data_IF_271827836418
#
_entry.id   IF_271827836418
#
_cell.length_a   1.000
_cell.length_b   1.000
_cell.length_c   1.000
_cell.angle_alpha   90.00
_cell.angle_beta   90.00
_cell.angle_gamma   90.00
#
_symmetry.space_group_name_H-M   'P 1'
#
loop_
_entity.id
_entity.type
_entity.pdbx_description
1 polymer ?
#
# COMPACT_ATOMS: atom_id res chain seq x y z
N UNK A 1 -0.58 10.61 5.38
CA UNK A 1 -1.35 11.32 4.65
C UNK A 1 -0.38 12.02 3.32
N UNK A 2 0.77 11.18 3.78
CA UNK A 2 2.11 11.96 3.20
C UNK A 2 2.14 11.91 1.60
N UNK A 3 1.47 10.89 1.27
CA UNK A 3 1.85 10.48 -0.64
C UNK A 3 0.73 11.44 -1.39
N UNK A 4 -0.21 11.74 -0.53
CA UNK A 4 -1.45 12.55 -1.19
C UNK A 4 -0.52 14.11 -1.37
N UNK A 5 -0.31 14.43 -0.27
CA UNK A 5 0.15 15.80 -0.54
C UNK A 5 1.18 16.04 -0.97
N UNK A 6 2.55 15.08 -1.27
CA UNK A 6 3.40 14.98 -2.35
C UNK A 6 2.40 15.10 -4.06
N UNK A 7 1.61 14.16 -4.19
CA UNK A 7 0.73 13.89 -5.50
C UNK A 7 0.55 15.28 -5.77
N UNK A 8 -0.04 16.34 -4.58
CA UNK A 8 -1.32 17.27 -5.04
C UNK A 8 -0.12 18.33 -5.49
N UNK A 9 1.07 18.10 -5.07
CA UNK A 9 2.35 19.26 -4.91
C UNK A 9 2.55 18.87 -6.67
N UNK A 10 2.88 18.35 -7.04
CA UNK A 10 3.06 18.31 -8.85
C UNK A 10 2.35 18.64 -9.55
N UNK A 11 2.58 19.19 -10.84
CA UNK A 11 2.04 19.88 -12.06
C UNK A 11 0.84 19.10 -12.77
N UNK A 12 1.69 17.79 -12.90
CA UNK A 12 0.50 17.20 -13.58
C UNK A 12 0.93 15.51 -12.95
N UNK A 13 -1.00 15.46 -12.60
CA UNK A 13 -1.31 14.24 -11.60
C UNK A 13 -0.98 13.14 -12.34
N UNK A 14 -0.57 12.05 -12.16
CA UNK A 14 -1.14 10.79 -12.27
C UNK A 14 -2.95 10.83 -12.90
N UNK A 15 -3.36 10.22 -13.90
CA UNK A 15 -4.98 10.08 -14.28
C UNK A 15 -5.30 9.01 -13.28
N UNK A 16 -4.65 8.21 -12.82
CA UNK A 16 -5.18 7.06 -11.96
C UNK A 16 -4.29 6.96 -10.54
N UNK A 17 -4.88 7.07 -8.79
CA UNK A 17 -4.47 7.19 -7.75
C UNK A 17 -5.08 6.11 -7.27
N UNK A 18 -4.22 5.45 -6.45
CA UNK A 18 -4.66 3.63 -5.77
C UNK A 18 -3.97 4.67 -3.87
N UNK A 19 -5.42 4.88 -3.33
CA UNK A 19 -4.87 4.97 -1.70
C UNK A 19 -5.30 3.90 -0.90
N UNK A 20 -4.64 3.38 -0.34
CA UNK A 20 -4.58 2.37 0.97
C UNK A 20 -5.23 3.13 2.12
N UNK A 21 -6.18 2.59 2.46
CA UNK A 21 -7.44 3.25 3.66
C UNK A 21 -7.18 2.30 5.11
N UNK A 22 -6.25 1.65 5.20
CA UNK A 22 -6.11 0.61 6.35
C UNK A 22 -5.97 1.33 7.55
N UNK A 23 -4.79 2.65 6.83
CA UNK A 23 -4.25 2.89 8.47
C UNK A 23 -4.28 4.80 7.92
N UNK A 24 -5.44 5.26 7.38
CA UNK A 24 -5.54 6.34 7.04
C UNK A 24 -5.51 7.33 8.17
N UNK A 25 -5.38 6.91 9.44
CA UNK A 25 -5.40 7.89 10.86
C UNK A 25 -4.31 8.52 10.92
N UNK A 26 -3.11 7.76 10.14
CA UNK A 26 -1.55 8.28 10.27
C UNK A 26 -1.64 9.64 9.72
N UNK A 27 -1.35 10.72 10.69
CA UNK A 27 -0.94 12.06 10.23
C UNK A 27 0.15 12.21 8.89
N UNK A 28 0.76 13.73 8.68
CA UNK A 28 1.67 13.52 8.04
C UNK A 28 2.76 13.74 8.38
N UNK A 29 3.87 13.26 7.63
CA UNK A 29 5.09 13.03 8.37
C UNK A 29 5.73 14.27 7.74
N UNK A 30 5.74 15.46 8.63
CA UNK A 30 6.09 16.58 8.19
C UNK A 30 7.95 16.85 7.83
N UNK A 31 8.65 16.10 8.72
CA UNK A 31 10.02 15.94 9.01
C UNK A 31 10.45 15.37 7.16
N UNK A 32 9.61 14.25 6.80
CA UNK A 32 9.51 13.55 5.40
C UNK A 32 9.65 14.70 4.36
N UNK A 33 8.06 15.14 4.24
CA UNK A 33 7.95 16.21 3.61
C UNK A 33 8.82 16.95 3.39
N UNK A 34 9.30 18.15 4.75
CA UNK A 34 10.75 18.91 4.37
C UNK A 34 11.80 18.35 4.05
N UNK A 35 12.12 16.79 4.30
CA UNK A 35 13.28 16.61 3.40
C UNK A 35 12.99 16.04 2.25
N UNK A 36 12.33 15.74 1.88
CA UNK A 36 11.88 15.88 0.05
C UNK A 36 11.99 16.87 -0.46
N UNK A 37 11.70 18.05 0.28
CA UNK A 37 11.33 19.77 -0.22
C UNK A 37 12.73 20.56 -0.35
N UNK A 38 13.79 19.57 0.07
CA UNK A 38 15.57 20.33 0.42
C UNK A 38 15.68 20.59 -1.34
N UNK A 39 15.45 21.32 -1.62
CA UNK A 39 16.17 21.55 -3.66
C UNK A 39 16.11 19.92 -4.53
N UNK A 40 15.64 18.83 -3.49
CA UNK A 40 15.01 17.87 -4.16
C UNK A 40 13.55 18.25 -4.14
N UNK A 41 12.99 18.18 -4.61
CA UNK A 41 13.01 16.83 -6.10
C UNK A 41 14.04 17.87 -7.16
N UNK A 42 14.18 18.70 -7.47
CA UNK A 42 14.69 19.83 -8.64
C UNK A 42 14.54 18.97 -10.39
N UNK A 43 14.60 17.45 -10.33
CA UNK A 43 13.77 17.23 -11.75
C UNK A 43 14.00 15.64 -11.31
N UNK A 44 13.04 15.08 -10.65
CA UNK A 44 13.23 13.61 -9.93
C UNK A 44 12.69 13.05 -10.06
N UNK A 45 13.03 12.09 -10.88
CA UNK A 45 12.45 10.40 -10.69
C UNK A 45 12.18 9.54 -9.43
N UNK A 46 11.89 10.32 -8.76
CA UNK A 46 11.67 9.77 -7.62
C UNK A 46 10.20 8.88 -7.18
N UNK A 47 9.47 9.58 -8.42
CA UNK A 47 8.10 8.71 -8.47
C UNK A 47 7.98 8.64 -10.17
N UNK A 48 8.57 8.05 -10.83
CA UNK A 48 8.61 6.98 -12.27
C UNK A 48 8.08 5.79 -11.44
N UNK A 49 7.52 5.67 -12.52
CA UNK A 49 6.82 4.01 -12.37
C UNK A 49 7.33 2.71 -12.74
N UNK A 50 8.31 2.96 -13.42
CA UNK A 50 9.30 1.75 -13.38
C UNK A 50 10.09 1.11 -12.41
N UNK A 51 10.17 2.08 -11.10
CA UNK A 51 11.53 1.52 -9.70
C UNK A 51 11.03 1.67 -8.46
N UNK A 52 9.69 1.72 -8.37
CA UNK A 52 9.53 1.39 -7.09
C UNK A 52 8.01 0.90 -6.56
N UNK A 53 8.47 -0.77 -6.13
CA UNK A 53 8.25 -1.59 -5.01
C UNK A 53 9.13 -0.75 -3.61
N UNK A 54 9.95 0.28 -3.55
CA UNK A 54 10.62 0.46 -2.54
C UNK A 54 10.58 0.90 -1.34
N UNK A 55 9.43 1.11 -1.13
CA UNK A 55 8.36 2.07 0.44
C UNK A 55 8.19 0.11 1.04
N UNK A 56 7.79 -0.78 0.41
CA UNK A 56 8.46 -1.79 1.16
C UNK A 56 9.61 -2.53 1.56
N UNK A 57 10.35 -2.66 0.54
CA UNK A 57 11.63 -2.67 0.64
C UNK A 57 12.78 -1.61 1.50
N UNK A 58 12.34 0.01 2.10
CA UNK A 58 12.88 0.21 2.82
C UNK A 58 12.59 0.01 4.48
N UNK A 59 11.26 -0.55 4.08
CA UNK A 59 10.69 -1.55 5.61
C UNK A 59 11.49 -2.65 5.81
N UNK A 60 11.75 -3.25 4.86
CA UNK A 60 12.24 -4.45 4.81
C UNK A 60 13.90 -4.38 5.23
N UNK A 61 14.55 -3.67 4.43
CA UNK A 61 15.61 -2.65 5.00
C UNK A 61 15.93 -2.26 5.88
N UNK A 62 15.11 -2.24 6.85
CA UNK A 62 15.42 -0.99 8.02
C UNK A 62 15.38 -2.54 9.14
N UNK A 63 14.28 -3.49 9.05
CA UNK A 63 14.61 -4.53 9.61
C UNK A 63 14.33 -5.84 9.37
N UNK A 64 15.73 -6.19 8.42
CA UNK A 64 15.70 -7.06 7.94
C UNK A 64 15.89 -8.92 8.28
N UNK A 65 14.84 -9.74 8.39
CA UNK A 65 14.49 -10.83 9.13
C UNK A 65 16.03 -11.33 9.46
N UNK A 66 17.28 -11.60 9.01
CA UNK A 66 18.38 -12.36 8.20
C UNK A 66 19.44 -11.31 8.77
N UNK A 67 19.91 -11.26 10.44
CA UNK A 67 20.76 -10.39 10.63
C UNK A 67 22.13 -10.28 9.66
N UNK A 68 22.01 -9.88 8.70
CA UNK A 68 23.53 -9.22 7.82
C UNK A 68 23.11 -8.16 7.04
N UNK A 69 24.28 -7.22 7.43
CA UNK A 69 24.32 -5.87 7.97
C UNK A 69 24.12 -4.88 6.10
N UNK A 70 24.06 -5.40 5.40
CA UNK A 70 24.46 -5.01 3.91
C UNK A 70 23.30 -5.72 2.79
N UNK A 71 22.97 -5.47 2.46
CA UNK A 71 22.13 -6.09 0.67
C UNK A 71 22.69 -6.02 -0.27
N UNK A 72 22.88 -7.12 -1.21
CA UNK A 72 23.73 -6.68 -2.47
C UNK A 72 22.56 -6.59 -3.01
N UNK A 73 23.01 -5.81 -4.49
CA UNK A 73 22.00 -5.43 -5.59
C UNK A 73 21.87 -6.43 -6.29
N UNK A 74 22.08 -7.57 -6.70
CA UNK A 74 21.83 -8.79 -6.94
C UNK A 74 20.12 -9.11 -6.40
N UNK A 75 20.08 -9.17 -5.27
CA UNK A 75 18.80 -10.24 -4.50
C UNK A 75 17.67 -8.91 -4.63
N UNK A 76 18.22 -7.76 -5.10
CA UNK A 76 17.57 -6.33 -5.19
C UNK A 76 16.75 -6.56 -6.68
N UNK A 77 17.43 -6.91 -8.01
CA UNK A 77 17.23 -7.13 -9.52
C UNK A 77 16.18 -8.60 -9.17
N UNK A 78 16.61 -9.79 -8.41
CA UNK A 78 16.14 -10.96 -8.61
C UNK A 78 14.60 -10.85 -7.86
N UNK A 79 14.16 -9.73 -7.10
CA UNK A 79 12.85 -9.68 -6.52
C UNK A 79 11.72 -8.74 -7.41
N UNK A 80 12.18 -7.69 -8.07
CA UNK A 80 11.90 -6.92 -8.74
C UNK A 80 11.68 -7.44 -10.56
N UNK A 81 12.18 -8.42 -10.64
CA UNK A 81 12.62 -8.78 -12.40
C UNK A 81 10.39 -9.62 -12.09
N UNK A 82 10.45 -10.07 -11.79
CA UNK A 82 8.90 -11.00 -12.03
C UNK A 82 8.30 -9.90 -11.42
N UNK A 83 8.18 -9.03 -11.69
CA UNK A 83 6.98 -8.12 -10.59
C UNK A 83 7.05 -6.66 -11.99
N UNK A 84 7.94 -7.09 -12.98
CA UNK A 84 7.84 -5.82 -14.16
C UNK A 84 7.90 -4.57 -13.61
N UNK A 85 8.24 -4.32 -12.87
CA UNK A 85 8.62 -3.43 -11.67
C UNK A 85 9.73 -2.51 -12.22
N UNK A 86 10.42 -2.80 -13.75
CA UNK A 86 11.74 -1.97 -14.02
C UNK A 86 11.82 -1.84 -15.41
N UNK A 87 10.11 -1.89 -15.70
CA UNK A 87 10.20 -1.71 -17.68
C UNK A 87 8.86 -0.38 -17.75
N UNK A 88 8.96 0.08 -19.33
CA UNK A 88 7.85 1.42 -18.87
C UNK A 88 6.66 0.81 -19.72
N UNK A 89 5.64 1.77 -18.93
CA UNK A 89 4.03 1.30 -19.45
C UNK A 89 3.70 0.96 -20.69
N UNK A 90 4.63 1.03 -21.52
CA UNK A 90 4.29 0.35 -22.92
C UNK A 90 4.54 -1.20 -23.50
N UNK A 91 5.67 -1.27 -22.59
CA UNK A 91 6.53 -2.90 -22.48
C UNK A 91 5.39 -3.89 -21.28
N UNK A 92 4.17 -3.08 -20.96
CA UNK A 92 3.30 -3.65 -19.89
C UNK A 92 1.93 -4.04 -20.61
N UNK A 93 1.86 -4.02 -22.05
CA UNK A 93 0.69 -4.23 -22.66
C UNK A 93 1.09 -5.69 -23.03
N UNK A 94 1.81 -6.04 -23.49
CA UNK A 94 2.31 -6.71 -24.46
C UNK A 94 2.52 -8.10 -23.60
N UNK A 95 2.53 -8.05 -22.70
CA UNK A 95 3.10 -9.34 -21.17
C UNK A 95 2.18 -9.40 -20.73
N UNK A 96 1.41 -11.34 -20.95
CA UNK A 96 0.40 -11.86 -20.00
C UNK A 96 1.34 -11.94 -19.01
N UNK A 97 0.95 -11.16 -17.88
CA UNK A 97 0.81 -11.41 -16.41
C UNK A 97 0.49 -13.22 -16.05
N UNK A 98 1.66 -14.07 -15.74
CA UNK A 98 1.12 -15.14 -15.38
C UNK A 98 0.90 -14.79 -14.10
N UNK A 99 -0.69 -14.32 -13.72
CA UNK A 99 -1.34 -14.43 -12.51
C UNK A 99 -1.48 -16.08 -11.60
N UNK A 100 -0.60 -16.21 -10.45
CA UNK A 100 -0.45 -17.44 -10.11
C UNK A 100 -2.34 -17.64 -9.72
N UNK A 101 -2.72 -18.46 -10.39
CA UNK A 101 -4.75 -18.79 -9.60
C UNK A 101 -4.69 -18.93 -8.18
N UNK A 102 -3.58 -19.24 -7.23
CA UNK A 102 -3.49 -19.67 -5.86
C UNK A 102 -2.52 -18.99 -4.89
N UNK A 103 -2.80 -18.44 -3.78
CA UNK A 103 -1.87 -17.73 -3.12
C UNK A 103 -0.13 -19.04 -2.45
N UNK A 104 0.38 -18.56 -2.76
CA UNK A 104 1.28 -19.12 -2.29
C UNK A 104 1.49 -20.19 -0.44
N UNK A 105 1.07 -21.07 -0.93
CA UNK A 105 1.23 -22.28 0.39
C UNK A 105 2.27 -22.38 1.66
N UNK A 106 3.47 -21.55 1.28
CA UNK A 106 4.56 -21.77 2.58
C UNK A 106 4.39 -21.55 3.49
N UNK A 107 4.46 -21.86 4.62
CA UNK A 107 3.72 -21.25 5.86
C UNK A 107 5.36 -21.67 6.68
N UNK A 108 6.19 -20.51 7.17
CA UNK A 108 6.90 -20.80 7.88
C UNK A 108 6.19 -20.49 9.42
N UNK A 109 6.78 -21.75 10.50
CA UNK A 109 6.13 -21.09 11.51
C UNK A 109 6.34 -19.85 11.73
N UNK A 110 5.81 -18.96 13.03
CA UNK A 110 5.99 -17.67 13.21
C UNK A 110 6.65 -17.67 14.54
N UNK A 111 8.08 -16.67 14.29
CA UNK A 111 9.22 -16.71 15.28
C UNK A 111 8.61 -16.02 16.57
N UNK A 112 9.06 -15.98 17.51
CA UNK A 112 9.22 -14.76 18.62
C UNK A 112 8.82 -13.59 18.17
N UNK A 113 9.22 -13.01 18.04
CA UNK A 113 8.97 -11.56 17.29
C UNK A 113 7.80 -11.60 15.95
N UNK A 114 7.44 -12.49 15.55
CA UNK A 114 5.94 -12.17 15.46
C UNK A 114 5.12 -12.35 15.70
N UNK A 115 4.59 -13.37 16.76
CA UNK A 115 3.49 -13.27 18.64
C UNK A 115 3.86 -11.80 18.84
N UNK A 116 4.82 -11.60 19.77
CA UNK A 116 4.93 -10.06 19.88
C UNK A 116 4.44 -9.05 19.14
N UNK A 117 4.60 -8.92 17.79
CA UNK A 117 3.85 -7.67 17.09
C UNK A 117 2.52 -8.24 16.40
N UNK A 118 1.97 -9.65 16.89
CA UNK A 118 0.81 -9.73 16.63
C UNK A 118 -0.15 -9.35 17.80
N UNK A 119 0.76 -9.61 18.76
CA UNK A 119 0.07 -9.62 20.43
C UNK A 119 -0.07 -7.64 20.59
N UNK A 120 0.88 -7.14 19.85
CA UNK A 120 0.62 -5.23 19.93
C UNK A 120 -0.18 -4.83 19.24
N UNK A 121 -0.12 -5.46 17.84
CA UNK A 121 -1.42 -5.05 16.83
C UNK A 121 -2.63 -5.24 17.54
N UNK A 122 -3.11 -6.55 17.92
CA UNK A 122 -4.66 -6.41 18.50
C UNK A 122 -4.57 -5.81 19.38
N UNK A 123 -3.65 -5.59 20.30
CA UNK A 123 -3.96 -4.50 21.10
C UNK A 123 -4.39 -2.74 20.52
N UNK A 124 -3.73 -2.91 19.78
CA UNK A 124 -3.94 -1.72 19.10
C UNK A 124 -5.35 -1.59 18.40
N UNK A 125 -5.86 -2.53 17.38
CA UNK A 125 -6.95 -2.56 16.96
C UNK A 125 -7.88 -3.02 18.08
N UNK A 126 -7.82 -3.18 19.08
CA UNK A 126 -9.07 -3.67 20.42
C UNK A 126 -9.19 -2.26 20.92
N UNK A 127 -8.19 -1.07 21.08
CA UNK A 127 -8.64 0.51 21.39
C UNK A 127 -9.54 0.85 20.87
N UNK A 128 -9.34 0.67 19.36
CA UNK A 128 -10.11 1.23 18.67
C UNK A 128 -9.50 2.59 17.75
N UNK A 129 -10.61 3.33 17.48
CA UNK A 129 -10.20 4.33 16.67
C UNK A 129 -10.10 6.34 17.64
N UNK A 130 -9.22 6.70 18.11
CA UNK A 130 -10.30 8.16 18.04
C UNK A 130 -10.44 8.93 16.81
N UNK A 131 -12.20 9.11 16.92
CA UNK A 131 -13.32 9.42 16.02
C UNK A 131 -12.84 10.54 16.00
N UNK A 132 -12.51 11.90 16.32
CA UNK A 132 -12.15 13.29 16.11
C UNK A 132 -11.03 13.05 15.25
N UNK A 133 -9.55 12.39 15.69
CA UNK A 133 -8.62 12.40 15.02
C UNK A 133 -9.16 12.03 13.13
N UNK A 134 -9.87 10.64 13.19
CA UNK A 134 -10.01 10.21 11.87
C UNK A 134 -11.05 11.05 11.01
N UNK A 135 -11.76 11.72 12.01
CA UNK A 135 -13.15 12.28 10.78
C UNK A 135 -12.20 13.56 10.20
N UNK A 136 -11.04 14.49 10.85
CA UNK A 136 -10.12 15.33 10.21
C UNK A 136 -9.29 14.31 9.58
N UNK A 137 -8.87 13.43 9.15
CA UNK A 137 -7.68 12.72 8.69
C UNK A 137 -8.93 12.30 7.30
N UNK A 138 -10.10 12.24 7.50
CA UNK A 138 -11.12 12.29 6.66
C UNK A 138 -11.54 13.22 5.42
N UNK A 139 -11.95 14.36 5.77
CA UNK A 139 -11.90 15.78 5.48
C UNK A 139 -10.35 15.99 4.91
N UNK A 140 -9.51 15.89 5.29
CA UNK A 140 -7.86 16.07 4.96
C UNK A 140 -8.44 14.97 3.65
N UNK A 141 -8.03 13.52 3.79
CA UNK A 141 -8.27 12.81 2.32
C UNK A 141 -9.65 13.39 1.43
N UNK A 142 -10.52 13.97 1.88
CA UNK A 142 -11.39 14.47 0.42
C UNK A 142 -10.89 15.50 0.18
N UNK A 143 -9.99 16.72 0.78
CA UNK A 143 -9.71 17.82 0.26
C UNK A 143 -8.26 17.58 -0.90
N UNK A 144 -7.75 16.25 -0.44
CA UNK A 144 -7.10 15.83 -1.73
C UNK A 144 -7.86 15.43 -2.66
N UNK A 145 -8.36 14.40 -2.68
CA UNK A 145 -9.67 14.02 -3.79
C UNK A 145 -9.80 15.11 -4.44
N UNK A 146 -10.76 16.25 -3.73
CA UNK A 146 -10.77 17.58 -4.39
C UNK A 146 -10.16 18.13 -5.40
N UNK A 147 -9.03 18.23 -5.00
CA UNK A 147 -7.97 18.89 -5.55
C UNK A 147 -6.74 18.03 -6.75
N UNK A 148 -7.31 16.92 -6.66
CA UNK A 148 -6.11 15.79 -7.97
C UNK A 148 -7.72 15.44 -8.74
N UNK A 149 -8.38 15.61 -8.43
CA UNK A 149 -10.04 15.57 -9.67
C UNK A 149 -10.55 16.35 -10.37
N UNK A 150 -10.39 17.66 -9.54
CA UNK A 150 -10.22 18.74 -10.17
C UNK A 150 -9.28 19.03 -11.46
N UNK A 151 -8.02 18.47 -11.11
CA UNK A 151 -6.96 18.08 -12.27
C UNK A 151 -6.80 17.29 -13.35
N UNK A 152 -8.07 16.27 -13.26
CA UNK A 152 -8.01 15.49 -13.92
C UNK A 152 -7.56 13.61 -13.96
N UNK A 153 -7.37 14.02 -12.45
CA UNK A 153 -6.74 12.27 -11.92
C UNK A 153 -8.33 11.60 -11.42
N UNK A 154 -8.57 10.73 -11.46
CA UNK A 154 -9.24 9.73 -10.90
C UNK A 154 -8.64 9.01 -9.59
N UNK A 155 -9.50 9.06 -8.88
CA UNK A 155 -8.64 8.40 -7.10
C UNK A 155 -9.37 7.48 -7.15
N UNK A 156 -9.03 6.11 -6.39
CA UNK A 156 -9.20 4.99 -5.99
C UNK A 156 -8.88 4.40 -4.71
N UNK A 157 -9.87 3.82 -3.58
CA UNK A 157 -9.97 3.93 -2.25
C UNK A 157 -9.78 2.50 -2.31
N UNK A 158 -8.72 1.82 -1.50
CA UNK A 158 -8.89 0.19 -1.22
C UNK A 158 -8.12 -0.14 -0.01
N UNK A 159 -8.63 -1.25 0.51
CA UNK A 159 -7.67 -1.97 1.12
C UNK A 159 -6.42 -3.21 1.11
N UNK A 160 -5.36 -3.17 1.85
CA UNK A 160 -4.74 -4.36 1.53
C UNK A 160 -5.09 -5.43 2.61
N UNK A 161 -5.01 -6.80 2.11
CA UNK A 161 -5.16 -7.88 2.93
C UNK A 161 -4.19 -7.45 4.21
N UNK A 162 -4.44 -7.86 5.27
CA UNK A 162 -4.07 -7.51 6.61
C UNK A 162 -4.23 -9.18 7.15
N UNK A 163 -2.75 -9.56 8.13
CA UNK A 163 -3.45 -11.35 8.78
C UNK A 163 -4.80 -10.80 9.06
N UNK A 164 -5.02 -12.49 9.16
CA UNK A 164 -6.65 -12.75 9.25
C UNK A 164 -7.05 -12.38 10.94
N UNK A 165 -6.40 -12.63 11.53
CA UNK A 165 -6.39 -12.08 13.06
C UNK A 165 -6.69 -10.66 13.50
N UNK A 166 -6.45 -9.91 12.45
CA UNK A 166 -6.37 -8.43 12.61
C UNK A 166 -7.62 -8.29 12.29
N UNK A 167 -8.51 -8.73 10.87
CA UNK A 167 -9.10 -8.33 10.07
C UNK A 167 -10.48 -7.65 10.63
N UNK A 168 -10.82 -8.43 11.64
CA UNK A 168 -11.81 -8.33 11.95
C UNK A 168 -11.67 -7.68 13.84
N UNK A 169 -10.68 -6.45 13.56
CA UNK A 169 -10.05 -5.89 14.76
C UNK A 169 -11.12 -4.57 14.39
N UNK A 170 -11.61 -3.88 15.85
CA UNK A 170 -12.36 -3.22 15.97
C UNK A 170 -11.91 -1.91 15.75
N UNK A 171 -10.63 -1.39 15.64
CA UNK A 171 -10.09 -0.32 14.73
C UNK A 171 -10.36 -0.66 13.15
N UNK A 172 -9.93 -1.22 12.89
CA UNK A 172 -10.33 -1.56 11.23
C UNK A 172 -11.83 -1.41 10.97
N UNK A 173 -12.64 -2.13 11.69
CA UNK A 173 -14.38 -2.35 11.10
C UNK A 173 -14.46 -0.81 11.80
N UNK A 174 -14.01 -0.20 12.44
CA UNK A 174 -14.83 1.41 12.96
C UNK A 174 -14.27 2.12 11.70
N UNK A 175 -12.82 2.20 10.94
CA UNK A 175 -12.29 3.11 10.09
C UNK A 175 -13.59 2.78 8.68
N UNK A 176 -13.34 1.18 8.29
CA UNK A 176 -14.34 0.95 7.16
C UNK A 176 -15.13 1.45 7.18
N UNK A 177 -16.28 1.59 8.50
CA UNK A 177 -17.49 1.69 8.53
C UNK A 177 -17.87 3.52 8.49
N UNK A 178 -16.48 4.52 9.21
CA UNK A 178 -16.77 5.64 8.92
C UNK A 178 -16.22 6.03 7.73
N UNK A 179 -15.56 5.78 7.01
CA UNK A 179 -15.17 6.01 5.78
C UNK A 179 -16.29 5.77 4.51
N UNK A 180 -16.82 4.41 4.48
CA UNK A 180 -17.95 4.25 3.79
C UNK A 180 -19.38 5.31 3.90
N UNK A 181 -19.54 5.67 5.20
CA UNK A 181 -20.49 7.00 5.81
C UNK A 181 -20.28 8.59 4.70
N UNK A 182 -18.97 8.64 4.42
CA UNK A 182 -18.44 9.81 4.08
C UNK A 182 -18.29 10.15 2.81
N UNK A 183 -17.42 8.46 1.98
CA UNK A 183 -17.41 8.51 0.33
C UNK A 183 -18.33 7.63 -0.02
N UNK A 184 -18.89 8.11 -1.14
CA UNK A 184 -19.60 7.21 -1.94
C UNK A 184 -19.11 6.19 -2.78
N UNK A 185 -20.03 4.60 -2.92
CA UNK A 185 -19.34 3.65 -2.99
C UNK A 185 -18.69 3.46 -4.30
N UNK A 186 -18.62 4.75 -5.07
CA UNK A 186 -17.56 4.05 -6.65
C UNK A 186 -16.54 5.14 -6.14
N UNK A 187 -16.01 5.80 -5.20
CA UNK A 187 -14.49 5.43 -4.60
C UNK A 187 -13.97 4.35 -4.29
N UNK A 188 -14.96 2.98 -4.04
CA UNK A 188 -14.13 2.56 -3.23
C UNK A 188 -14.04 1.05 -4.18
N UNK A 189 -12.95 0.37 -4.50
CA UNK A 189 -12.29 -0.78 -4.69
C UNK A 189 -11.89 -2.02 -4.12
N UNK A 190 -13.06 -3.30 -4.32
CA UNK A 190 -12.79 -4.58 -2.58
C UNK A 190 -12.02 -5.17 -3.81
N UNK A 191 -11.03 -5.20 -3.53
CA UNK A 191 -9.90 -6.15 -3.88
C UNK A 191 -10.65 -7.61 -2.69
N UNK A 192 -11.49 -7.91 -1.81
CA UNK A 192 -11.56 -8.78 -1.17
C UNK A 192 -12.70 -10.32 -2.38
N UNK A 193 -12.82 -9.32 -2.89
CA UNK A 193 -13.83 -10.31 -4.24
C UNK A 193 -13.24 -10.55 -5.52
N UNK A 194 -11.74 -10.57 -5.33
CA UNK A 194 -11.01 -11.21 -6.57
C UNK A 194 -9.92 -11.72 -5.33
N UNK A 195 -9.41 -11.62 -4.44
CA UNK A 195 -8.04 -12.05 -3.71
C UNK A 195 -9.04 -12.67 -2.15
N UNK A 196 -8.69 -13.75 -1.99
CA UNK A 196 -9.29 -14.07 -0.66
C UNK A 196 -8.36 -13.74 0.51
N UNK A 197 -8.07 -12.57 0.87
CA UNK A 197 -7.93 -12.02 1.92
C UNK A 197 -7.25 -13.14 3.13
N UNK A 198 -8.04 -14.00 3.33
CA UNK A 198 -8.07 -15.25 4.53
C UNK A 198 -6.58 -15.70 4.29
N UNK A 199 -6.42 -15.88 3.14
CA UNK A 199 -5.08 -16.81 2.87
C UNK A 199 -3.64 -16.15 2.96
N UNK A 200 -3.73 -14.75 2.89
CA UNK A 200 -2.48 -14.22 2.95
C UNK A 200 -1.86 -14.45 4.61
N UNK A 201 -0.75 -14.64 4.79
CA UNK A 201 0.28 -14.39 5.88
C UNK A 201 0.85 -13.12 5.48
N UNK A 202 1.68 -12.84 7.02
CA UNK A 202 2.15 -11.26 7.24
C UNK A 202 3.54 -11.83 7.46
N UNK A 203 4.42 -10.77 7.45
CA UNK A 203 5.86 -11.56 8.27
C UNK A 203 5.53 -10.43 9.37
N UNK A 204 4.66 -9.37 9.85
CA UNK A 204 4.26 -8.97 11.13
C UNK A 204 2.93 -8.80 11.58
N UNK A 205 2.10 -9.01 11.17
CA UNK A 205 0.95 -9.08 11.13
C UNK A 205 0.24 -7.68 10.10
N UNK A 206 0.90 -7.34 9.60
CA UNK A 206 0.40 -6.01 8.01
C UNK A 206 0.77 -6.17 6.98
N UNK A 207 2.69 -6.63 7.26
CA UNK A 207 3.20 -6.60 5.79
C UNK A 207 2.64 -7.87 4.83
N UNK A 208 2.68 -8.32 3.93
CA UNK A 208 2.65 -9.43 2.74
C UNK A 208 4.12 -9.64 2.88
N UNK A 209 4.52 -10.48 2.91
CA UNK A 209 5.81 -11.08 2.36
C UNK A 209 6.14 -11.88 1.50
N UNK A 210 6.87 -11.78 0.86
CA UNK A 210 7.71 -12.48 -0.26
C UNK A 210 6.80 -13.00 -1.48
N UNK A 211 6.62 -14.00 -1.88
CA UNK A 211 5.50 -14.42 -2.63
C UNK A 211 4.03 -14.30 -2.65
N UNK A 212 3.55 -14.12 -1.59
CA UNK A 212 2.01 -13.36 -1.28
C UNK A 212 2.32 -11.54 -1.47
N UNK A 213 3.08 -11.25 -1.49
CA UNK A 213 3.57 -9.61 -1.55
C UNK A 213 3.19 -9.40 -3.37
N UNK A 214 3.60 -10.44 -3.75
CA UNK A 214 4.12 -10.63 -5.53
C UNK A 214 2.53 -11.16 -5.97
N UNK A 215 2.24 -12.04 -5.63
CA UNK A 215 0.44 -12.33 -5.67
C UNK A 215 0.00 -11.17 -5.56
N UNK A 216 -0.56 -10.52 -4.80
CA UNK A 216 -1.25 -9.34 -4.17
C UNK A 216 -0.71 -8.32 -5.26
N UNK A 217 -0.12 -7.63 -5.29
CA UNK A 217 0.58 -7.02 -6.66
C UNK A 217 0.01 -7.13 -7.97
N UNK A 218 0.52 -8.58 -8.20
CA UNK A 218 0.04 -8.94 -9.78
C UNK A 218 -1.34 -8.83 -10.21
N UNK A 219 -2.06 -9.10 -8.63
CA UNK A 219 -3.74 -8.60 -8.90
C UNK A 219 -4.10 -7.28 -9.14
N UNK A 220 -3.46 -6.74 -8.03
CA UNK A 220 -3.23 -5.45 -8.10
C UNK A 220 -3.40 -4.40 -9.54
N UNK A 221 -2.09 -4.95 -9.71
CA UNK A 221 -2.11 -4.31 -11.15
C UNK A 221 -2.88 -4.99 -11.91
N UNK A 222 -3.27 -6.17 -12.56
CA UNK A 222 -4.38 -6.45 -13.25
C UNK A 222 -5.66 -5.23 -13.11
N UNK A 223 -6.09 -5.16 -11.87
CA UNK A 223 -7.34 -4.16 -11.90
C UNK A 223 -7.39 -2.84 -11.84
N UNK A 224 -5.99 -2.26 -11.68
CA UNK A 224 -5.34 -0.87 -12.49
C UNK A 224 -5.70 -1.21 -13.80
N UNK A 225 -5.05 -2.27 -14.64
CA UNK A 225 -5.02 -1.63 -15.68
C UNK A 225 -6.59 -1.43 -16.54
N UNK A 226 -7.58 -2.73 -16.05
CA UNK A 226 -8.96 -2.20 -16.19
C UNK A 226 -9.64 -1.31 -15.82
N UNK A 227 -9.17 -0.39 -15.18
CA UNK A 227 -9.37 1.32 -14.61
C UNK A 227 -9.11 2.20 -15.62
N UNK A 228 -8.08 1.64 -16.82
CA UNK A 228 -7.74 2.80 -17.54
C UNK A 228 -8.07 2.16 -19.12
N UNK A 229 -8.50 1.37 -19.18
CA UNK A 229 -9.47 1.01 -20.20
C UNK A 229 -10.94 1.88 -20.83
#
# INVERSE_FOLDING_TARGET
MTGLELVSRISNPPKLIFVEINYIERGLDEKFIESVDSTLARRISLFRIENRPLNYFLSFMRNPPWGKSAIDKSDIHSFLRPLGLTESVSDLKDRAVCVPEQAPKKQRPPGKAFEINIKQKKSIEAAGVNRKVLLERIKQLQSYIDKLEQRGAKVVLFEMPVNPQLQKGKRLVQVRKILRSHFPPQYFYDMSKVVDFSSFTTSDGLHLAGAECQFFASHLRQEIMKQIQ
#
